data_IF_681755353209
#
_entry.id   IF_681755353209
#
_cell.length_a   1.000
_cell.length_b   1.000
_cell.length_c   1.000
_cell.angle_alpha   90.00
_cell.angle_beta   90.00
_cell.angle_gamma   90.00
#
_symmetry.space_group_name_H-M   'P 1'
#
loop_
_entity.id
_entity.type
_entity.pdbx_description
1 polymer ?
#
# COMPACT_ATOMS: atom_id res chain seq x y z
N UNK A 1 3.09 -25.27 -58.18
CA UNK A 1 2.87 -25.75 -56.69
C UNK A 1 2.92 -24.41 -55.71
N UNK A 2 2.13 -23.96 -55.04
CA UNK A 2 1.77 -22.99 -54.03
C UNK A 2 0.77 -23.07 -52.89
N UNK A 3 1.09 -22.99 -51.71
CA UNK A 3 -0.25 -23.04 -50.56
C UNK A 3 -0.03 -24.59 -50.27
N UNK A 4 0.91 -24.84 -49.29
CA UNK A 4 0.86 -25.78 -47.99
C UNK A 4 1.65 -24.87 -46.58
N UNK A 5 2.02 -23.76 -46.72
CA UNK A 5 3.30 -23.31 -45.62
C UNK A 5 1.38 -21.93 -44.73
N UNK A 6 0.78 -21.66 -45.08
CA UNK A 6 -0.28 -21.29 -44.77
C UNK A 6 -1.12 -21.68 -43.22
N UNK A 7 -1.40 -22.69 -42.88
CA UNK A 7 -2.11 -23.24 -41.59
C UNK A 7 -1.36 -23.50 -40.42
N UNK A 8 -0.45 -24.16 -40.47
CA UNK A 8 0.72 -24.36 -39.42
C UNK A 8 0.95 -22.68 -38.84
N UNK A 9 1.23 -21.75 -39.61
CA UNK A 9 2.03 -20.03 -39.22
C UNK A 9 0.74 -19.98 -37.93
N UNK A 10 -0.21 -19.87 -38.87
CA UNK A 10 -1.98 -19.61 -38.39
C UNK A 10 -2.18 -20.26 -36.84
N UNK A 11 -1.30 -21.35 -37.16
CA UNK A 11 -2.12 -21.93 -35.20
C UNK A 11 -1.10 -21.64 -34.21
N UNK A 12 0.41 -21.52 -34.96
CA UNK A 12 1.32 -21.17 -34.20
C UNK A 12 1.13 -19.93 -33.20
N UNK A 13 0.41 -18.92 -34.25
CA UNK A 13 0.21 -17.48 -33.61
C UNK A 13 -0.83 -17.23 -32.90
N UNK A 14 -1.74 -17.99 -32.78
CA UNK A 14 -3.52 -18.36 -32.24
C UNK A 14 -2.50 -19.27 -31.01
N UNK A 15 -1.45 -20.17 -30.46
CA UNK A 15 -1.31 -20.70 -29.28
C UNK A 15 -0.67 -19.68 -28.85
N UNK A 16 0.63 -18.73 -29.53
CA UNK A 16 1.34 -18.11 -28.68
C UNK A 16 0.12 -16.74 -27.99
N UNK A 17 -1.13 -16.13 -28.64
CA UNK A 17 -1.58 -15.10 -28.68
C UNK A 17 -2.86 -15.94 -27.37
N UNK A 18 -3.11 -17.27 -27.45
CA UNK A 18 -3.26 -17.88 -25.65
C UNK A 18 -2.40 -18.05 -25.07
N UNK A 19 -1.08 -18.48 -25.13
CA UNK A 19 -0.33 -17.92 -24.06
C UNK A 19 -0.05 -16.39 -22.96
N UNK A 20 -0.31 -15.79 -24.10
CA UNK A 20 -0.36 -14.28 -23.10
C UNK A 20 -1.20 -13.94 -22.67
N UNK A 21 -2.49 -14.21 -23.31
CA UNK A 21 -3.97 -13.95 -22.59
C UNK A 21 -3.62 -14.61 -20.99
N UNK A 22 -3.37 -15.23 -20.64
CA UNK A 22 -3.34 -15.68 -18.82
C UNK A 22 -2.65 -14.37 -18.53
N UNK A 23 -3.65 -13.46 -18.13
CA UNK A 23 -3.96 -12.61 -17.17
C UNK A 23 -2.58 -13.28 -16.16
N UNK A 24 -1.54 -13.13 -15.73
CA UNK A 24 -0.38 -13.24 -14.70
C UNK A 24 -1.57 -12.70 -13.91
N UNK A 25 -2.12 -12.85 -12.69
CA UNK A 25 -2.41 -11.99 -11.80
C UNK A 25 -1.53 -11.66 -11.17
N UNK A 26 -0.69 -10.34 -11.26
CA UNK A 26 0.53 -10.05 -10.57
C UNK A 26 0.11 -10.45 -8.98
N UNK A 27 1.28 -11.63 -8.90
CA UNK A 27 0.87 -11.86 -6.95
C UNK A 27 0.81 -10.32 -6.01
N UNK A 28 0.38 -10.34 -5.16
CA UNK A 28 -0.47 -9.11 -5.03
C UNK A 28 0.73 -8.87 -3.71
N UNK A 29 1.00 -7.37 -4.39
CA UNK A 29 2.07 -6.44 -3.36
C UNK A 29 1.58 -5.67 -2.53
N UNK A 30 1.81 -5.70 -0.87
CA UNK A 30 2.26 -4.94 -0.06
C UNK A 30 2.75 -3.41 -0.47
N UNK A 31 3.40 -3.41 -1.22
CA UNK A 31 3.51 -1.82 -1.72
C UNK A 31 2.40 -1.38 -2.82
N UNK A 32 1.75 -0.22 -1.96
CA UNK A 32 1.10 0.55 -2.49
C UNK A 32 0.46 1.83 -1.21
N UNK A 33 -0.91 2.48 -1.89
CA UNK A 33 -1.43 3.13 -0.55
C UNK A 33 -2.78 2.18 0.00
N UNK A 34 -3.09 2.29 1.29
CA UNK A 34 -4.05 1.75 1.89
C UNK A 34 -4.94 2.39 3.06
N UNK A 35 -6.00 2.55 2.56
CA UNK A 35 -7.05 3.49 3.16
C UNK A 35 -8.28 2.51 4.56
N UNK A 36 -8.24 2.63 5.53
CA UNK A 36 -9.31 2.34 5.84
C UNK A 36 -10.17 3.57 7.11
N UNK A 37 -11.23 3.26 6.99
CA UNK A 37 -12.28 4.33 7.63
C UNK A 37 -11.83 3.61 9.34
N UNK A 38 -11.71 5.09 10.39
CA UNK A 38 -11.87 4.85 11.49
C UNK A 38 -12.50 6.03 12.31
N UNK A 39 -13.03 5.35 13.70
CA UNK A 39 -13.39 6.12 13.98
C UNK A 39 -13.89 7.92 14.40
N UNK A 40 -12.73 8.35 13.73
CA UNK A 40 -12.51 9.74 13.38
C UNK A 40 -12.08 10.32 12.35
N UNK A 41 -12.13 9.73 11.02
CA UNK A 41 -12.35 10.08 9.71
C UNK A 41 -11.89 9.06 9.23
N UNK A 42 -10.28 8.95 8.75
CA UNK A 42 -9.48 7.88 7.95
C UNK A 42 -8.15 7.75 8.02
N UNK A 43 -7.36 6.76 7.79
CA UNK A 43 -6.46 6.56 7.70
C UNK A 43 -5.58 6.06 6.69
N UNK A 44 -4.54 6.04 6.58
CA UNK A 44 -3.77 5.49 5.11
C UNK A 44 -2.13 5.33 5.90
N UNK A 45 -1.93 4.32 5.17
CA UNK A 45 -0.26 3.88 4.77
C UNK A 45 0.03 3.40 3.43
N UNK A 46 0.71 4.44 3.27
CA UNK A 46 1.36 4.40 1.95
C UNK A 46 2.90 3.65 2.48
N UNK A 47 2.73 2.32 1.79
CA UNK A 47 4.18 1.35 2.03
C UNK A 47 4.70 1.77 0.82
N UNK A 48 6.38 1.90 0.67
CA UNK A 48 7.10 2.27 -0.71
C UNK A 48 6.20 2.67 -1.98
N UNK A 49 5.09 3.71 -1.79
CA UNK A 49 5.01 3.84 -3.16
C UNK A 49 4.78 5.20 -3.79
N UNK A 50 4.86 6.52 -2.59
CA UNK A 50 4.76 7.32 -3.06
C UNK A 50 6.49 8.41 -2.78
N UNK A 51 7.35 6.72 -1.67
CA UNK A 51 8.13 7.43 -1.28
C UNK A 51 9.04 5.97 -1.08
N UNK A 52 9.80 5.47 -2.46
CA UNK A 52 10.45 4.12 -2.11
C UNK A 52 11.11 4.07 -1.04
N UNK A 53 10.94 2.76 -0.35
CA UNK A 53 11.79 2.72 0.68
C UNK A 53 11.04 3.40 1.98
N UNK A 54 10.31 3.91 1.78
CA UNK A 54 9.72 4.20 3.05
C UNK A 54 8.12 3.76 3.33
N UNK A 55 7.77 3.92 4.67
CA UNK A 55 6.00 3.83 5.42
C UNK A 55 5.58 5.52 5.77
N UNK A 56 4.93 5.89 4.84
CA UNK A 56 3.72 7.04 5.66
C UNK A 56 2.51 6.44 5.95
N UNK A 57 2.35 6.84 7.32
CA UNK A 57 1.47 6.56 8.18
C UNK A 57 0.92 8.25 8.21
N UNK A 58 -0.62 8.12 7.74
CA UNK A 58 -1.71 9.65 7.54
C UNK A 58 -2.50 9.06 8.03
N UNK A 59 -3.34 10.16 7.79
CA UNK A 59 -4.64 10.51 8.36
C UNK A 59 -5.57 11.80 7.56
N UNK A 60 -6.81 11.35 7.45
CA UNK A 60 -7.68 12.13 6.88
C UNK A 60 -9.16 12.78 7.79
N UNK A 61 -8.70 13.90 7.88
CA UNK A 61 -9.84 14.77 8.70
C UNK A 61 -10.28 16.04 8.30
N UNK A 62 -11.52 16.56 8.66
CA UNK A 62 -12.17 17.75 7.70
C UNK A 62 -11.54 18.98 8.46
N UNK A 63 -10.68 19.33 8.98
CA UNK A 63 -10.18 20.38 9.62
C UNK A 63 -9.08 20.61 8.74
N UNK A 64 -8.08 19.64 8.32
CA UNK A 64 -7.07 20.28 7.61
C UNK A 64 -7.72 19.87 6.03
N UNK A 65 -8.41 19.51 5.75
CA UNK A 65 -8.81 19.54 4.65
C UNK A 65 -8.87 21.00 4.36
N UNK A 66 -10.27 21.59 5.23
CA UNK A 66 -10.64 22.72 5.14
C UNK A 66 -9.49 24.14 5.32
N UNK A 67 -8.63 23.98 6.10
CA UNK A 67 -6.87 24.32 6.18
C UNK A 67 -6.16 24.62 5.33
N UNK A 68 -6.35 23.18 3.82
CA UNK A 68 -5.63 23.32 3.14
C UNK A 68 -6.16 23.44 1.79
N UNK A 69 -7.49 23.76 2.43
CA UNK A 69 -8.58 23.99 0.98
C UNK A 69 -8.36 23.04 -0.30
N UNK A 70 -7.99 21.38 0.31
CA UNK A 70 -8.41 20.36 -0.66
C UNK A 70 -9.21 19.59 -0.62
N UNK A 71 -9.66 18.51 -1.57
CA UNK A 71 -10.66 17.57 -1.55
C UNK A 71 -10.38 16.28 -1.00
N UNK A 72 -10.50 15.31 -1.13
CA UNK A 72 -11.19 14.28 0.15
C UNK A 72 -9.86 13.00 -0.68
N UNK A 73 -9.53 13.41 -1.61
CA UNK A 73 -8.22 12.97 -2.20
C UNK A 73 -6.94 13.33 -1.55
N UNK A 74 -6.72 13.50 -0.39
CA UNK A 74 -5.68 14.39 0.14
C UNK A 74 -5.56 13.86 1.55
N UNK A 75 -4.78 13.41 1.76
CA UNK A 75 -4.22 13.00 3.25
C UNK A 75 -3.19 13.88 3.78
N UNK A 76 -3.37 13.72 4.92
CA UNK A 76 -2.32 14.81 5.99
C UNK A 76 -1.77 13.54 6.99
N UNK A 77 0.06 13.59 6.75
CA UNK A 77 0.87 13.00 7.80
C UNK A 77 1.83 13.96 8.73
N UNK A 78 2.44 13.78 9.62
CA UNK A 78 3.47 14.59 10.48
C UNK A 78 4.56 13.73 10.77
N UNK A 79 5.60 14.11 10.63
CA UNK A 79 6.83 13.28 10.98
C UNK A 79 7.34 13.11 12.15
N UNK A 80 6.52 13.68 13.61
CA UNK A 80 6.33 13.64 14.45
C UNK A 80 5.35 12.51 15.35
N UNK A 81 4.01 12.67 14.95
CA UNK A 81 2.83 11.89 15.17
C UNK A 81 2.60 10.50 13.98
N UNK A 82 2.27 10.64 12.94
CA UNK A 82 1.72 10.13 11.42
C UNK A 82 3.05 10.12 10.63
N UNK A 83 3.68 9.19 11.00
CA UNK A 83 5.73 8.97 10.74
C UNK A 83 5.59 8.80 9.03
N UNK A 84 6.67 9.17 8.14
CA UNK A 84 7.26 8.88 6.97
C UNK A 84 8.68 8.35 7.85
N UNK A 85 8.92 7.35 7.30
CA UNK A 85 10.47 6.28 8.12
C UNK A 85 10.28 4.87 6.75
N UNK A 86 11.59 4.75 7.22
CA UNK A 86 12.47 3.62 6.28
C UNK A 86 12.00 2.32 6.42
N UNK A 87 11.79 1.59 5.74
CA UNK A 87 10.70 0.28 5.15
C UNK A 87 11.98 -0.69 5.28
N UNK A 88 11.64 -1.96 5.80
CA UNK A 88 12.16 -3.51 5.47
C UNK A 88 10.64 -4.01 5.24
N UNK A 89 10.75 -4.63 4.41
CA UNK A 89 9.39 -5.93 4.42
C UNK A 89 10.32 -6.98 3.58
N UNK A 90 9.54 -8.07 5.17
CA UNK A 90 9.93 -9.32 5.11
C UNK A 90 9.02 -9.81 4.71
N UNK A 91 8.86 -10.51 3.87
CA UNK A 91 7.49 -11.65 3.00
C UNK A 91 7.88 -13.13 3.96
N UNK A 92 6.59 -13.42 4.51
CA UNK A 92 6.63 -14.74 5.18
C UNK A 92 5.96 -15.54 4.51
N UNK A 93 4.91 -15.21 3.58
CA UNK A 93 4.41 -15.58 2.28
C UNK A 93 3.97 -14.81 1.53
N UNK A 94 3.25 -15.56 0.51
CA UNK A 94 2.63 -14.49 -0.57
C UNK A 94 1.76 -13.67 -0.44
N UNK A 95 0.82 -13.54 0.52
CA UNK A 95 -0.14 -13.14 1.58
C UNK A 95 -0.25 -12.61 2.72
N UNK A 96 0.82 -13.04 3.34
CA UNK A 96 1.25 -11.82 4.92
C UNK A 96 2.87 -12.04 4.59
N UNK A 97 3.11 -11.07 6.11
CA UNK A 97 4.60 -10.80 6.22
C UNK A 97 4.47 -9.62 6.81
N UNK A 98 6.10 -8.86 7.52
CA UNK A 98 5.90 -7.95 8.04
C UNK A 98 6.85 -6.87 7.51
N UNK A 99 6.39 -5.64 7.50
CA UNK A 99 7.45 -4.29 7.92
C UNK A 99 7.77 -3.94 8.92
N UNK A 100 9.25 -4.08 9.06
CA UNK A 100 10.08 -3.13 9.71
C UNK A 100 10.21 -1.58 9.51
N UNK A 101 9.93 -0.62 10.40
CA UNK A 101 10.40 0.49 10.22
C UNK A 101 10.70 0.96 11.15
N UNK A 102 11.93 2.38 11.15
CA UNK A 102 12.96 2.88 12.17
C UNK A 102 11.87 4.37 12.44
N UNK A 103 10.88 4.27 13.18
CA UNK A 103 10.03 5.06 14.44
C UNK A 103 10.55 6.59 14.77
N UNK A 104 9.85 7.15 15.31
CA UNK A 104 10.30 7.61 16.24
C UNK A 104 10.74 7.16 17.56
N UNK A 105 10.47 6.20 17.46
CA UNK A 105 10.76 4.97 18.99
C UNK A 105 11.34 4.07 18.65
N UNK A 106 12.36 4.11 17.90
CA UNK A 106 13.49 3.00 17.16
C UNK A 106 13.20 2.29 16.47
N UNK A 107 12.21 1.41 16.49
CA UNK A 107 11.92 -0.08 15.35
C UNK A 107 10.41 -0.47 15.90
N UNK A 108 9.64 -0.13 15.13
CA UNK A 108 8.48 -0.58 14.94
C UNK A 108 7.82 -1.90 14.01
N UNK A 109 6.67 -2.37 13.87
CA UNK A 109 6.80 -3.36 13.15
C UNK A 109 4.80 -3.50 12.81
N UNK A 110 4.44 -3.62 11.49
CA UNK A 110 3.50 -4.18 11.06
C UNK A 110 3.36 -5.47 10.17
N UNK A 111 2.32 -6.50 11.14
CA UNK A 111 2.14 -7.69 10.65
C UNK A 111 1.40 -7.13 9.57
N UNK A 112 1.95 -7.96 7.90
CA UNK A 112 0.63 -7.80 7.21
C UNK A 112 -0.21 -9.33 6.77
N UNK A 113 -1.73 -9.76 6.75
CA UNK A 113 -1.79 -10.84 6.60
C UNK A 113 -3.21 -10.68 5.38
N UNK A 114 -3.61 -11.80 4.95
CA UNK A 114 -4.88 -11.92 4.16
C UNK A 114 -4.92 -11.05 3.03
N UNK A 115 -3.10 -10.84 2.63
CA UNK A 115 -2.88 -10.04 1.74
C UNK A 115 -3.64 -10.36 0.34
N UNK A 116 -4.58 -9.32 -0.47
CA UNK A 116 -4.91 -9.09 -1.85
C UNK A 116 -4.71 -8.43 -3.20
N UNK A 117 -5.27 -7.62 -4.05
CA UNK A 117 -5.07 -6.87 -4.95
C UNK A 117 -5.40 -6.01 -4.63
N UNK A 118 -6.95 -6.34 -4.04
CA UNK A 118 -7.99 -4.63 -3.31
C UNK A 118 -8.01 -4.88 -1.78
N UNK A 119 -7.27 -5.67 -1.01
CA UNK A 119 -7.72 -5.49 0.57
C UNK A 119 -6.17 -5.76 1.30
N UNK A 120 -5.88 -5.65 2.28
CA UNK A 120 -4.95 -6.41 3.20
C UNK A 120 -5.52 -6.21 4.95
N UNK A 121 -5.15 -7.02 5.55
CA UNK A 121 -5.20 -6.71 6.78
C UNK A 121 -4.40 -6.15 7.64
N UNK A 122 -3.61 -5.14 8.05
CA UNK A 122 -2.41 -4.50 8.97
C UNK A 122 -2.61 -4.43 10.37
N UNK A 123 -1.49 -5.28 11.08
CA UNK A 123 -1.76 -4.92 13.07
C UNK A 123 -0.73 -4.18 13.09
N UNK A 124 -0.51 -2.94 13.87
CA UNK A 124 0.41 -2.30 14.27
C UNK A 124 1.22 -2.88 16.13
N UNK A 125 2.77 -2.72 15.61
CA UNK A 125 1.94 -3.67 17.71
C UNK A 125 3.31 -2.26 17.72
N UNK A 126 3.00 -2.16 19.15
CA UNK A 126 4.26 -1.46 20.21
C UNK A 126 5.40 -1.93 19.85
N UNK A 127 6.41 -0.97 20.96
CA UNK A 127 8.02 -1.11 20.19
C UNK A 127 8.70 -2.59 21.15
N UNK A 128 7.97 -3.30 22.48
CA UNK A 128 8.12 -4.34 22.49
C UNK A 128 6.93 -5.40 21.44
N UNK A 129 6.68 -5.56 20.27
CA UNK A 129 6.65 -5.87 19.19
C UNK A 129 5.49 -7.43 19.37
N UNK A 130 4.71 -7.04 20.89
CA UNK A 130 3.64 -7.92 20.90
C UNK A 130 2.61 -7.09 21.55
N UNK A 131 1.77 -6.12 21.54
CA UNK A 131 1.28 -5.30 21.98
C UNK A 131 0.67 -4.97 20.49
N UNK A 132 -0.34 -5.09 20.65
CA UNK A 132 -1.28 -4.17 19.27
C UNK A 132 -1.48 -3.43 19.89
N UNK A 133 -1.44 -2.31 19.08
CA UNK A 133 -1.72 -0.74 19.23
C UNK A 133 -3.00 -0.43 18.29
N UNK A 134 -3.00 -1.36 16.89
CA UNK A 134 -4.17 -1.35 16.00
C UNK A 134 -4.11 -2.62 15.13
N UNK A 135 -5.14 -2.88 14.94
CA UNK A 135 -5.64 -4.03 14.05
C UNK A 135 -6.81 -3.08 12.79
N UNK A 136 -6.49 -3.24 11.55
CA UNK A 136 -7.65 -2.51 10.40
C UNK A 136 -7.16 -3.15 9.33
N UNK A 137 -8.66 -3.23 8.89
CA UNK A 137 -9.00 -3.89 7.48
C UNK A 137 -8.80 -2.94 6.10
N UNK A 138 -7.99 -3.01 5.82
CA UNK A 138 -7.27 -1.84 4.68
C UNK A 138 -7.77 -1.79 3.32
N UNK A 139 -7.86 -1.24 2.75
CA UNK A 139 -8.60 -1.41 1.40
C UNK A 139 -7.97 -0.22 -0.22
N UNK A 140 -7.25 -1.00 -0.89
CA UNK A 140 -6.43 -0.07 -1.59
C UNK A 140 -6.86 0.67 -2.32
N UNK A 141 -6.04 2.07 -2.29
CA UNK A 141 -6.98 2.82 -2.51
C UNK A 141 -6.82 3.17 -4.24
N UNK A 142 -8.01 3.11 -4.51
CA UNK A 142 -8.43 2.59 -6.14
C UNK A 142 -7.45 4.13 -7.46
N UNK A 143 -7.71 4.78 -6.77
CA UNK A 143 -6.60 6.48 -7.05
C UNK A 143 -5.22 6.61 -5.94
N UNK A 144 -4.41 7.12 -6.99
CA UNK A 144 -3.25 8.20 -6.21
C UNK A 144 -3.85 8.96 -5.22
N UNK A 145 -3.77 9.03 -4.18
CA UNK A 145 -3.82 9.35 -2.89
C UNK A 145 -2.59 10.99 -2.89
N UNK A 146 -3.05 12.12 -2.63
CA UNK A 146 -1.79 12.94 -2.60
C UNK A 146 -1.45 12.82 -0.90
N UNK A 147 -0.14 12.66 -0.84
CA UNK A 147 0.14 13.09 1.25
C UNK A 147 0.30 14.27 1.06
N UNK A 148 0.44 15.23 2.10
CA UNK A 148 0.41 16.31 2.49
C UNK A 148 1.63 16.18 3.79
N UNK A 149 2.56 16.91 3.87
CA UNK A 149 3.52 16.82 5.02
C UNK A 149 2.89 18.39 5.99
N UNK A 150 2.18 17.88 6.78
CA UNK A 150 2.02 18.63 8.06
C UNK A 150 2.76 19.23 9.01
N UNK A 151 3.43 20.24 8.89
CA UNK A 151 4.43 20.13 10.19
C UNK A 151 3.87 20.84 11.10
N UNK A 152 4.36 20.49 12.30
CA UNK A 152 4.07 20.21 13.94
C UNK A 152 3.90 22.23 14.12
N UNK A 153 3.12 22.65 13.89
CA UNK A 153 2.89 24.08 14.64
C UNK A 153 3.65 24.04 15.90
N UNK A 154 4.82 24.46 16.13
CA UNK A 154 5.85 24.99 17.41
C UNK A 154 4.70 25.53 18.06
N UNK A 155 4.18 25.22 19.00
CA UNK A 155 3.06 26.02 20.05
C UNK A 155 3.92 26.80 21.02
#
# INVERSE_FOLDING_TARGET
MKKRFSDIALVLVAVAAIAFTGCKKDDPRIEGQWVAEVSKGYEIFDISYTFDGFVVWGFQDSSHLNAYKVGSDHYFYNTGKYVKVFTQINKKTKTSGEIIFKGGYEKQKIAYRNLTEKSVILTLFADDGKTIILENRMIKAPVKITLIDVKEKKS
#
